data_IF_822077606469
#
_entry.id   IF_822077606469
#
_cell.length_a   1.000
_cell.length_b   1.000
_cell.length_c   1.000
_cell.angle_alpha   90.00
_cell.angle_beta   90.00
_cell.angle_gamma   90.00
#
_symmetry.space_group_name_H-M   'P 1'
#
loop_
_entity.id
_entity.type
_entity.pdbx_description
1 polymer ?
#
# COMPACT_ATOMS: atom_id res chain seq x y z
N UNK A 1 10.19 6.77 25.02
CA UNK A 1 9.87 5.74 23.69
C UNK A 1 9.93 5.92 22.32
N UNK A 2 10.62 5.33 21.54
CA UNK A 2 11.12 5.41 20.03
C UNK A 2 10.18 5.66 19.46
N UNK A 3 8.93 5.93 19.37
CA UNK A 3 7.70 5.83 18.05
C UNK A 3 8.48 5.31 16.95
N UNK A 4 8.81 4.38 16.32
CA UNK A 4 9.04 4.60 15.10
C UNK A 4 8.01 4.97 13.86
N UNK A 5 8.05 6.19 13.41
CA UNK A 5 7.53 6.99 12.48
C UNK A 5 7.75 6.09 11.36
N UNK A 6 6.87 5.53 10.82
CA UNK A 6 6.71 4.71 9.62
C UNK A 6 6.67 6.20 8.67
N UNK A 7 7.04 5.77 7.53
CA UNK A 7 7.49 7.18 6.85
C UNK A 7 5.85 6.72 6.02
N UNK A 8 5.20 8.05 5.73
CA UNK A 8 3.82 8.27 5.23
C UNK A 8 3.76 7.79 3.88
N UNK A 9 5.17 7.19 3.14
CA UNK A 9 5.04 6.92 1.86
C UNK A 9 5.58 5.72 1.90
N UNK A 10 5.72 4.80 3.29
CA UNK A 10 6.11 3.70 2.76
C UNK A 10 5.22 2.53 2.21
N UNK A 11 5.74 1.93 1.70
CA UNK A 11 5.11 0.25 1.43
C UNK A 11 3.88 -0.31 2.83
N UNK A 12 4.37 -0.36 3.77
CA UNK A 12 4.12 -0.61 4.88
C UNK A 12 2.75 0.09 5.40
N UNK A 13 2.64 1.54 4.96
CA UNK A 13 1.89 2.37 5.40
C UNK A 13 0.55 2.23 4.49
N UNK A 14 0.83 2.13 3.05
CA UNK A 14 -0.25 1.97 2.18
C UNK A 14 -0.77 0.55 2.27
N UNK A 15 -0.26 -0.85 2.39
CA UNK A 15 -0.76 -1.84 2.52
C UNK A 15 -1.81 -1.52 3.67
N UNK A 16 -1.25 -0.92 4.85
CA UNK A 16 -2.11 -0.75 6.11
C UNK A 16 -3.29 -0.05 5.89
N UNK A 17 -3.29 1.18 4.67
CA UNK A 17 -4.49 2.19 4.27
C UNK A 17 -5.26 1.28 3.54
N UNK A 18 -4.81 0.66 2.64
CA UNK A 18 -5.66 -0.13 1.73
C UNK A 18 -6.57 -1.24 2.39
N UNK A 19 -6.40 -1.51 3.68
CA UNK A 19 -6.94 -2.56 4.21
C UNK A 19 -7.94 -1.52 5.63
N UNK A 20 -7.42 -0.35 6.07
CA UNK A 20 -8.38 0.17 6.43
C UNK A 20 -9.71 0.79 5.84
N UNK A 21 -9.33 1.11 4.62
CA UNK A 21 -9.97 1.54 3.07
C UNK A 21 -11.47 0.67 2.90
N UNK A 22 -10.75 -0.40 2.36
CA UNK A 22 -11.83 -1.65 2.33
C UNK A 22 -12.40 -2.24 3.42
N UNK A 23 -12.11 -1.94 4.69
CA UNK A 23 -13.05 -2.26 6.15
C UNK A 23 -14.29 -0.93 5.95
N UNK A 24 -13.61 0.18 6.10
CA UNK A 24 -14.53 0.61 6.09
C UNK A 24 -15.73 1.43 5.15
N UNK A 25 -15.09 1.05 3.78
CA UNK A 25 -16.00 0.95 2.42
C UNK A 25 -17.33 -0.17 2.71
N UNK A 26 -16.80 -0.90 2.98
CA UNK A 26 -17.88 -2.37 3.25
C UNK A 26 -18.87 -1.95 4.54
N UNK A 27 -18.55 -1.35 5.86
CA UNK A 27 -19.30 -0.69 6.88
C UNK A 27 -20.41 0.37 6.26
N UNK A 28 -19.81 1.29 5.13
CA UNK A 28 -20.33 2.50 5.18
C UNK A 28 -21.72 2.25 4.28
N UNK A 29 -23.04 2.82 4.79
CA UNK A 29 -23.89 2.79 4.38
C UNK A 29 -24.63 3.76 3.39
N UNK A 30 -24.14 5.33 3.54
CA UNK A 30 -24.47 6.47 2.70
C UNK A 30 -23.61 6.31 1.38
N UNK A 31 -23.94 6.37 0.35
CA UNK A 31 -23.63 6.59 -1.03
C UNK A 31 -22.84 7.60 -1.61
N UNK A 32 -22.85 8.67 -0.61
CA UNK A 32 -21.77 9.78 -1.03
C UNK A 32 -20.46 9.28 0.19
N UNK A 33 -20.71 8.46 0.94
CA UNK A 33 -19.48 8.32 1.56
C UNK A 33 -18.90 7.40 1.21
N UNK A 34 -19.70 6.26 0.86
CA UNK A 34 -18.98 5.25 -0.14
C UNK A 34 -18.28 5.52 -1.25
N UNK A 35 -18.45 6.60 -2.00
CA UNK A 35 -17.88 6.96 -3.26
C UNK A 35 -16.23 7.73 -2.93
N UNK A 36 -16.51 8.18 -1.96
CA UNK A 36 -15.24 8.95 -1.43
C UNK A 36 -14.43 8.24 -0.82
N UNK A 37 -14.73 6.62 -0.55
CA UNK A 37 -14.14 5.85 0.58
C UNK A 37 -13.48 4.88 -0.84
N UNK A 38 -14.07 4.58 -1.96
CA UNK A 38 -13.34 3.71 -3.06
C UNK A 38 -12.74 4.83 -3.87
N UNK A 39 -13.11 6.07 -4.10
CA UNK A 39 -11.88 6.86 -4.52
C UNK A 39 -10.50 7.25 -3.88
N UNK A 40 -10.39 6.59 -2.83
CA UNK A 40 -9.42 6.82 -1.70
C UNK A 40 -8.61 5.27 -1.73
N UNK A 41 -9.72 4.42 -1.60
CA UNK A 41 -8.84 3.31 -1.82
C UNK A 41 -8.69 2.68 -3.20
N UNK A 42 -9.14 3.26 -4.44
CA UNK A 42 -8.49 3.17 -5.54
C UNK A 42 -7.06 3.84 -5.85
N UNK A 43 -6.93 4.96 -4.89
CA UNK A 43 -5.42 5.72 -5.14
C UNK A 43 -4.71 5.22 -4.43
N UNK A 44 -4.98 4.55 -3.18
CA UNK A 44 -4.19 4.15 -2.43
C UNK A 44 -3.41 2.99 -2.60
N UNK A 45 -4.44 2.08 -3.23
CA UNK A 45 -4.05 0.19 -4.19
C UNK A 45 -3.23 0.78 -5.09
N UNK A 46 -3.41 1.94 -6.03
CA UNK A 46 -2.73 1.94 -7.13
C UNK A 46 -1.48 2.69 -6.91
N UNK A 47 -1.29 3.41 -5.55
CA UNK A 47 0.14 3.82 -5.32
C UNK A 47 0.85 2.43 -4.61
N UNK A 48 0.07 1.74 -3.88
CA UNK A 48 1.04 0.37 -3.28
C UNK A 48 1.15 -0.26 -4.41
N UNK A 49 0.28 -0.48 -5.65
CA UNK A 49 1.08 -1.54 -6.52
C UNK A 49 1.77 -1.10 -6.93
N UNK A 50 2.34 0.29 -7.37
CA UNK A 50 3.52 0.63 -8.61
C UNK A 50 5.34 0.60 -6.44
N UNK A 51 4.61 0.77 -5.85
CA UNK A 51 5.29 0.52 -4.68
C UNK A 51 6.02 -0.97 -4.60
N UNK A 52 5.18 -1.76 -4.76
CA UNK A 52 5.26 -3.33 -4.83
C UNK A 52 5.85 -3.67 -5.89
N UNK A 53 5.38 -3.00 -7.09
CA UNK A 53 6.84 -3.49 -8.41
C UNK A 53 7.51 -3.46 -8.14
N UNK A 54 8.21 -2.12 -7.64
CA UNK A 54 9.78 -1.41 -6.92
C UNK A 54 10.45 -2.60 -6.35
N UNK A 55 9.86 -2.93 -5.18
CA UNK A 55 10.75 -3.78 -4.26
C UNK A 55 10.86 -5.49 -5.01
N UNK A 56 9.77 -5.58 -5.59
CA UNK A 56 9.95 -6.82 -6.41
C UNK A 56 10.88 -7.04 -7.63
N UNK A 57 11.05 -5.61 -8.33
CA UNK A 57 12.27 -5.79 -9.18
C UNK A 57 13.46 -5.43 -8.74
N UNK A 58 13.71 -4.55 -7.14
CA UNK A 58 14.86 -4.91 -6.24
C UNK A 58 15.24 -6.06 -5.85
N UNK A 59 13.99 -6.95 -5.45
CA UNK A 59 14.31 -8.25 -5.20
C UNK A 59 14.85 -9.29 -6.35
N UNK A 60 14.47 -8.73 -7.63
CA UNK A 60 14.90 -9.98 -8.61
C UNK A 60 16.75 -9.97 -9.07
N UNK A 61 16.90 -7.94 -8.90
CA UNK A 61 18.28 -7.82 -8.80
C UNK A 61 18.97 -8.42 -7.74
N UNK A 62 18.72 -8.57 -7.02
CA UNK A 62 19.38 -8.76 -5.33
C UNK A 62 19.85 -10.33 -6.03
N UNK A 63 18.80 -11.34 -6.71
CA UNK A 63 18.82 -12.83 -6.72
C UNK A 63 19.63 -12.62 -7.96
N UNK A 64 19.97 -12.08 -8.93
CA UNK A 64 20.51 -12.46 -10.39
C UNK A 64 22.08 -11.95 -9.66
N UNK A 65 22.55 -10.95 -8.73
CA UNK A 65 23.87 -10.65 -8.16
C UNK A 65 24.46 -11.39 -7.39
N UNK A 66 23.46 -12.24 -6.32
CA UNK A 66 24.37 -13.15 -5.59
C UNK A 66 24.38 -14.74 -6.53
N UNK A 67 23.75 -14.58 -7.41
CA UNK A 67 24.04 -15.77 -8.39
C UNK A 67 25.48 -15.74 -9.65
N UNK A 68 26.08 -15.00 -9.55
CA UNK A 68 27.21 -14.82 -10.21
C UNK A 68 28.67 -14.49 -8.73
N UNK A 69 28.11 -15.42 -7.86
CA UNK A 69 29.36 -15.15 -6.98
C UNK A 69 29.33 -16.98 -6.81
#
# INVERSE_FOLDING_TARGET
MLSKVIPSHSIKAFRYRVRVLEQDLWKEHNPVGRANLAMQLADAATTLARLEVQEAQKYQQHLSASSDL
#
